data_IF_543511147557
#
_entry.id   IF_543511147557
#
_cell.length_a   1.000
_cell.length_b   1.000
_cell.length_c   1.000
_cell.angle_alpha   90.00
_cell.angle_beta   90.00
_cell.angle_gamma   90.00
#
_symmetry.space_group_name_H-M   'P 1'
#
loop_
_entity.id
_entity.type
_entity.pdbx_description
1 polymer ?
#
# COMPACT_ATOMS: atom_id res chain seq x y z
N UNK A 1 24.88 -12.90 8.43
CA UNK A 1 23.50 -12.40 8.48
C UNK A 1 23.10 -11.73 8.73
N UNK A 2 22.21 -11.04 7.47
CA UNK A 2 21.54 -9.30 7.75
C UNK A 2 20.65 -9.75 8.59
N UNK A 3 19.85 -9.01 9.29
CA UNK A 3 19.07 -8.95 10.74
C UNK A 3 17.76 -8.60 9.64
N UNK A 4 16.85 -9.96 10.21
CA UNK A 4 15.55 -10.19 9.78
C UNK A 4 15.11 -8.97 10.69
N UNK A 5 15.06 -7.51 10.26
CA UNK A 5 13.95 -6.15 10.66
C UNK A 5 12.99 -7.06 11.21
N UNK A 6 12.53 -7.28 12.70
CA UNK A 6 11.41 -8.32 12.84
C UNK A 6 10.32 -7.57 12.21
N UNK A 7 9.72 -8.54 11.34
CA UNK A 7 8.29 -8.87 10.62
C UNK A 7 7.28 -8.72 11.63
N UNK A 8 7.11 -7.60 12.47
CA UNK A 8 6.17 -7.27 13.84
C UNK A 8 4.45 -6.82 13.11
N UNK A 9 4.56 -6.70 11.83
CA UNK A 9 3.89 -5.82 11.46
C UNK A 9 2.47 -6.19 11.76
N UNK A 10 1.89 -7.49 12.20
CA UNK A 10 1.18 -8.42 12.32
C UNK A 10 1.02 -8.79 14.10
N UNK A 11 1.98 -8.22 14.40
CA UNK A 11 1.96 -8.43 16.07
C UNK A 11 0.92 -7.46 16.76
N UNK A 12 0.89 -7.53 18.54
CA UNK A 12 0.00 -7.06 19.70
C UNK A 12 -0.17 -5.74 19.33
N UNK A 13 0.65 -5.06 18.31
CA UNK A 13 1.07 -3.35 17.90
C UNK A 13 1.55 -3.14 17.25
N UNK A 14 1.09 -3.99 15.76
CA UNK A 14 1.75 -3.95 14.53
C UNK A 14 0.30 -2.78 13.80
N UNK A 15 1.61 -1.98 12.96
CA UNK A 15 0.56 -1.15 12.48
C UNK A 15 -0.98 -1.59 11.10
N UNK A 16 0.09 -2.66 10.73
CA UNK A 16 -0.97 -3.69 9.85
C UNK A 16 -1.83 -4.23 10.35
N UNK A 17 -1.60 -4.87 11.60
CA UNK A 17 -2.53 -5.32 12.25
C UNK A 17 -3.69 -4.16 12.62
N UNK A 18 -3.74 -3.31 13.75
CA UNK A 18 -4.41 -1.69 13.65
C UNK A 18 -5.64 -1.25 12.85
N UNK A 19 -4.50 -1.52 11.80
CA UNK A 19 -5.20 -0.81 10.57
C UNK A 19 -6.65 -1.70 10.49
N UNK A 20 -6.22 -3.29 10.02
CA UNK A 20 -6.90 -4.38 10.09
C UNK A 20 -7.95 -4.64 10.62
N UNK A 21 -7.86 -4.53 12.28
CA UNK A 21 -8.64 -4.06 13.08
C UNK A 21 -9.76 -3.32 12.66
N UNK A 22 -9.53 -1.70 12.80
CA UNK A 22 -10.32 -0.79 12.59
C UNK A 22 -11.35 -1.12 10.82
N UNK A 23 -10.48 -1.73 9.91
CA UNK A 23 -10.91 -2.16 8.37
C UNK A 23 -12.20 -2.92 9.12
N UNK A 24 -12.23 -4.38 9.28
CA UNK A 24 -12.71 -4.88 9.83
C UNK A 24 -14.49 -4.62 11.17
N UNK A 25 -14.21 -3.73 11.82
CA UNK A 25 -15.01 -2.57 12.50
C UNK A 25 -15.71 -1.59 11.72
N UNK A 26 -15.92 -1.13 10.51
CA UNK A 26 -16.08 0.12 9.58
C UNK A 26 -17.07 -0.82 9.22
N UNK A 27 -18.26 -0.01 9.42
CA UNK A 27 -19.60 0.24 8.50
C UNK A 27 -19.51 0.57 6.64
N UNK A 28 -18.80 1.49 6.94
CA UNK A 28 -18.33 1.91 5.39
C UNK A 28 -16.62 1.73 5.09
N UNK A 29 -16.48 0.71 4.48
CA UNK A 29 -14.97 0.31 4.54
C UNK A 29 -14.36 1.49 3.25
N UNK A 30 -14.86 1.88 2.52
CA UNK A 30 -14.27 2.36 1.39
C UNK A 30 -14.24 4.01 2.02
N UNK A 31 -15.24 4.36 3.23
CA UNK A 31 -14.56 5.81 3.83
C UNK A 31 -13.49 5.53 4.94
N UNK A 32 -13.31 4.34 5.55
CA UNK A 32 -12.56 4.57 6.81
C UNK A 32 -11.06 4.20 5.69
N UNK A 33 -10.95 3.13 4.67
CA UNK A 33 -9.79 2.90 3.93
C UNK A 33 -9.37 4.65 3.67
N UNK A 34 -10.20 6.02 2.85
CA UNK A 34 -9.81 7.05 2.51
C UNK A 34 -9.54 7.72 3.95
N UNK A 35 -9.82 7.63 4.70
CA UNK A 35 -9.32 8.22 6.45
C UNK A 35 -8.32 7.46 6.54
N UNK A 36 -7.75 6.68 6.67
CA UNK A 36 -6.64 5.83 7.05
C UNK A 36 -5.45 5.09 6.29
N UNK A 37 -4.95 5.80 5.64
CA UNK A 37 -4.32 5.87 4.37
C UNK A 37 -2.83 4.69 5.18
N UNK A 38 -2.85 3.44 4.32
CA UNK A 38 -2.00 2.60 4.99
C UNK A 38 -1.08 1.69 3.51
N UNK A 39 -0.27 1.35 3.98
CA UNK A 39 0.42 1.40 2.42
C UNK A 39 1.26 2.69 1.53
N UNK A 40 1.77 1.81 0.67
CA UNK A 40 2.40 2.89 -0.62
C UNK A 40 1.38 3.96 -0.76
N UNK A 41 1.80 5.22 -0.62
CA UNK A 41 1.25 6.11 -1.79
C UNK A 41 0.73 6.03 -3.24
N UNK A 42 0.15 6.37 -3.79
CA UNK A 42 -0.20 6.24 -5.62
C UNK A 42 1.10 6.66 -5.95
N UNK A 43 1.19 5.64 -7.20
CA UNK A 43 2.85 6.33 -7.49
C UNK A 43 1.91 7.22 -8.75
N UNK A 44 2.77 9.05 -8.77
CA UNK A 44 2.03 9.53 -9.85
C UNK A 44 3.90 9.89 -10.46
N UNK A 45 3.30 11.18 -11.74
CA UNK A 45 4.14 11.09 -12.46
C UNK A 45 5.68 12.16 -12.03
N UNK A 46 4.86 12.52 -10.54
CA UNK A 46 6.31 13.13 -9.74
C UNK A 46 6.95 12.16 -9.06
N UNK A 47 6.87 10.90 -8.95
CA UNK A 47 7.71 9.85 -8.69
C UNK A 47 9.48 9.60 -8.92
N UNK A 48 10.39 9.93 -8.45
CA UNK A 48 11.74 9.70 -9.16
C UNK A 48 11.82 8.87 -10.28
N UNK A 49 11.06 8.06 -9.68
CA UNK A 49 11.05 6.38 -10.57
C UNK A 49 10.09 6.08 -12.22
N UNK A 50 9.16 7.44 -12.02
CA UNK A 50 8.15 7.76 -13.32
C UNK A 50 8.48 6.89 -14.05
N UNK A 51 10.01 7.07 -14.80
CA UNK A 51 10.42 6.43 -16.13
C UNK A 51 10.55 5.11 -16.27
N UNK A 52 10.28 4.51 -14.88
CA UNK A 52 10.51 3.19 -14.92
C UNK A 52 9.06 2.58 -14.67
N UNK A 53 8.12 3.12 -13.92
CA UNK A 53 6.83 3.01 -14.15
C UNK A 53 5.78 3.16 -15.25
N UNK A 54 6.54 4.40 -15.94
CA UNK A 54 5.17 4.68 -17.18
C UNK A 54 5.53 4.02 -18.21
N UNK A 55 7.11 2.55 -18.57
CA UNK A 55 7.04 1.68 -19.06
C UNK A 55 5.83 0.50 -19.25
N UNK A 56 5.71 0.16 -18.21
CA UNK A 56 5.33 -0.87 -17.63
C UNK A 56 3.98 -0.48 -17.99
N UNK A 57 3.18 0.79 -17.55
CA UNK A 57 2.14 1.04 -18.03
C UNK A 57 1.65 0.94 -19.38
N UNK A 58 2.97 1.56 -20.46
CA UNK A 58 2.77 1.82 -22.07
C UNK A 58 2.63 0.34 -22.02
N UNK A 59 3.36 -0.86 -22.14
CA UNK A 59 3.61 -1.95 -22.25
C UNK A 59 2.20 -2.37 -22.24
N UNK A 60 1.24 -2.65 -21.16
CA UNK A 60 -0.14 -2.86 -20.42
C UNK A 60 -1.09 -2.92 -21.50
N UNK A 61 -0.95 -1.34 -22.26
CA UNK A 61 -1.82 -0.28 -23.24
C UNK A 61 -1.45 -1.06 -24.02
N UNK A 62 -0.53 -1.69 -24.79
CA UNK A 62 -0.22 -2.07 -25.99
C UNK A 62 -0.60 -3.17 -26.59
N UNK A 63 -1.36 -4.17 -25.29
CA UNK A 63 -1.79 -5.29 -25.85
C UNK A 63 -3.28 -5.71 -25.88
N UNK A 64 -4.01 -4.55 -26.29
CA UNK A 64 -5.42 -4.26 -27.22
C UNK A 64 -4.67 -4.18 -28.65
#
# INVERSE_FOLDING_TARGET
>A
MVEHEDDDGLGLQGEMRMFLEGLADAEDVPSYVAAHPFGQPVITATDPNWDFYSQIIHSFSNDH
#
